data_IF_489466010950
#
_entry.id   IF_489466010950
#
_cell.length_a   1.000
_cell.length_b   1.000
_cell.length_c   1.000
_cell.angle_alpha   90.00
_cell.angle_beta   90.00
_cell.angle_gamma   90.00
#
_symmetry.space_group_name_H-M   'P 1'
#
loop_
_entity.id
_entity.type
_entity.pdbx_description
1 polymer ?
#
# COMPACT_ATOMS: atom_id res chain seq x y z
N UNK A 1 21.39 -16.58 -13.96
CA UNK A 1 20.39 -17.27 -14.20
C UNK A 1 19.38 -16.37 -14.88
N UNK A 2 18.75 -16.55 -15.48
CA UNK A 2 18.24 -15.66 -16.57
C UNK A 2 17.29 -15.03 -16.13
N UNK A 3 16.63 -13.97 -15.84
CA UNK A 3 15.55 -13.17 -15.31
C UNK A 3 14.10 -13.72 -16.15
N UNK A 4 13.16 -14.26 -15.37
CA UNK A 4 12.24 -15.11 -15.63
C UNK A 4 10.84 -13.70 -16.49
N UNK A 5 11.13 -13.34 -17.71
CA UNK A 5 10.17 -13.01 -18.21
C UNK A 5 8.73 -14.04 -18.71
N UNK A 6 8.94 -14.90 -17.56
CA UNK A 6 7.62 -15.53 -17.29
C UNK A 6 6.16 -15.10 -16.97
N UNK A 7 6.41 -13.60 -16.21
CA UNK A 7 5.31 -13.54 -16.39
C UNK A 7 4.14 -12.89 -17.05
N UNK A 8 4.62 -11.85 -18.02
CA UNK A 8 4.14 -11.85 -19.12
C UNK A 8 3.67 -12.80 -19.90
N UNK A 9 4.39 -13.84 -20.43
CA UNK A 9 4.55 -15.08 -21.23
C UNK A 9 3.34 -15.93 -20.55
N UNK A 10 3.70 -15.93 -18.74
CA UNK A 10 2.32 -16.95 -18.50
C UNK A 10 1.23 -16.58 -18.27
N UNK A 11 0.89 -14.65 -18.41
CA UNK A 11 -0.31 -13.82 -18.73
C UNK A 11 -0.92 -13.54 -20.23
N UNK A 12 0.03 -13.34 -20.84
CA UNK A 12 -0.15 -12.93 -22.23
C UNK A 12 0.51 -13.61 -23.13
N UNK A 13 -0.08 -15.13 -23.43
CA UNK A 13 1.01 -16.28 -24.31
C UNK A 13 0.62 -15.62 -25.35
N UNK A 14 0.08 -14.64 -26.55
CA UNK A 14 -0.14 -14.45 -27.53
C UNK A 14 0.75 -12.97 -27.86
N UNK A 15 1.86 -12.61 -26.80
CA UNK A 15 2.88 -11.83 -26.89
C UNK A 15 4.52 -12.21 -26.91
N UNK A 16 4.39 -13.12 -28.59
CA UNK A 16 5.82 -13.17 -28.81
C UNK A 16 6.12 -11.98 -29.46
N UNK A 17 7.81 -11.91 -28.87
CA UNK A 17 8.31 -10.99 -29.67
C UNK A 17 8.24 -10.71 -30.82
N UNK A 18 7.38 -9.69 -31.61
CA UNK A 18 7.39 -8.95 -32.57
C UNK A 18 8.31 -7.94 -32.77
N UNK A 19 9.14 -7.71 -33.76
CA UNK A 19 9.97 -6.81 -33.89
C UNK A 19 9.47 -5.63 -33.35
N UNK A 20 9.47 -4.70 -32.40
CA UNK A 20 9.46 -3.62 -31.97
C UNK A 20 10.03 -2.44 -32.71
N UNK A 21 9.48 -1.96 -33.21
CA UNK A 21 9.89 -0.70 -34.09
C UNK A 21 10.96 -0.05 -32.76
N UNK A 22 12.03 0.87 -33.17
CA UNK A 22 12.33 1.60 -32.04
C UNK A 22 11.61 2.47 -32.09
N UNK A 23 11.01 2.48 -30.53
CA UNK A 23 10.49 3.80 -29.76
C UNK A 23 11.46 4.77 -29.51
N UNK A 24 11.19 5.89 -30.04
CA UNK A 24 11.42 7.26 -30.58
C UNK A 24 11.77 7.48 -28.46
N UNK A 25 12.61 7.68 -28.10
CA UNK A 25 12.84 8.34 -26.29
C UNK A 25 11.75 8.94 -25.67
N UNK A 26 10.92 8.06 -25.85
CA UNK A 26 9.67 9.20 -25.45
C UNK A 26 8.71 7.90 -24.66
N UNK A 27 9.78 7.35 -23.52
CA UNK A 27 8.81 6.30 -22.03
C UNK A 27 8.42 6.81 -21.38
N UNK A 28 7.73 5.99 -20.44
CA UNK A 28 7.43 6.25 -19.29
C UNK A 28 8.71 7.04 -18.10
N UNK A 29 8.03 8.30 -17.74
CA UNK A 29 8.63 8.92 -16.64
C UNK A 29 8.03 8.85 -15.55
N UNK A 30 8.76 8.38 -14.30
CA UNK A 30 7.93 7.94 -12.91
C UNK A 30 8.57 8.75 -12.38
N UNK A 31 7.71 9.62 -11.89
CA UNK A 31 7.96 10.57 -10.60
C UNK A 31 8.00 10.25 -8.86
N UNK A 32 8.60 9.98 -8.23
CA UNK A 32 8.57 9.29 -6.81
C UNK A 32 8.90 7.69 -7.15
N UNK A 33 9.93 7.25 -6.26
CA UNK A 33 10.80 6.03 -5.91
C UNK A 33 10.45 5.31 -4.75
N UNK A 34 8.96 5.78 -4.01
CA UNK A 34 8.57 5.02 -3.48
C UNK A 34 8.46 3.77 -3.39
N UNK A 35 7.75 2.89 -2.31
CA UNK A 35 7.18 1.78 -2.48
C UNK A 35 6.21 1.33 -3.29
N UNK A 36 5.51 2.46 -3.90
CA UNK A 36 4.30 2.02 -5.23
C UNK A 36 5.32 2.80 -6.25
N UNK A 37 6.03 3.55 -6.97
CA UNK A 37 6.60 4.17 -7.79
C UNK A 37 7.79 3.09 -8.14
N UNK A 38 8.37 2.35 -7.03
CA UNK A 38 9.31 1.03 -7.50
C UNK A 38 8.97 0.29 -8.31
N UNK A 39 7.50 -0.02 -7.46
CA UNK A 39 6.92 -1.36 -7.70
C UNK A 39 6.40 -1.20 -9.37
N UNK A 40 5.80 0.13 -9.73
CA UNK A 40 5.61 0.00 -10.87
C UNK A 40 7.04 -0.02 -11.69
N UNK A 41 7.88 0.96 -11.52
CA UNK A 41 8.92 0.64 -12.30
C UNK A 41 9.70 -0.78 -12.65
N UNK A 42 9.58 -1.41 -12.11
CA UNK A 42 9.94 -2.86 -12.17
C UNK A 42 9.01 -3.78 -12.80
N UNK A 43 7.49 -3.39 -12.15
CA UNK A 43 6.50 -4.10 -13.31
C UNK A 43 6.67 -3.58 -14.64
N UNK A 44 6.86 -2.54 -14.90
CA UNK A 44 7.50 -1.90 -16.53
C UNK A 44 8.24 -2.84 -17.31
N UNK A 45 9.27 -2.75 -16.37
CA UNK A 45 10.67 -3.91 -16.95
C UNK A 45 10.63 -5.00 -17.25
N UNK A 46 9.48 -5.69 -16.48
CA UNK A 46 9.13 -7.23 -16.28
C UNK A 46 8.12 -7.07 -17.60
N UNK A 47 7.91 -6.39 -17.93
CA UNK A 47 7.02 -6.04 -18.90
C UNK A 47 7.53 -5.66 -20.04
N UNK A 48 8.67 -5.61 -20.41
CA UNK A 48 10.10 -5.14 -21.37
C UNK A 48 9.69 -3.85 -21.53
N UNK A 49 8.72 -2.53 -20.90
CA UNK A 49 8.83 -1.44 -21.21
C UNK A 49 10.11 -0.89 -20.70
N UNK A 50 10.81 0.42 -21.17
CA UNK A 50 11.54 1.20 -20.82
C UNK A 50 10.82 2.05 -20.02
N UNK A 51 11.62 2.69 -18.87
CA UNK A 51 10.91 3.55 -18.08
C UNK A 51 11.99 4.66 -17.15
N UNK A 52 12.25 5.79 -17.01
CA UNK A 52 12.55 6.49 -15.99
C UNK A 52 12.14 6.68 -15.01
N UNK A 53 12.60 6.50 -13.63
CA UNK A 53 12.23 6.31 -12.20
C UNK A 53 13.08 7.70 -11.47
N UNK A 54 12.02 9.04 -11.23
CA UNK A 54 13.23 10.32 -10.22
C UNK A 54 12.34 9.83 -8.92
N UNK A 55 13.50 9.80 -8.86
CA UNK A 55 13.49 9.89 -7.00
C UNK A 55 14.74 10.92 -6.05
N UNK A 56 13.79 11.59 -5.18
CA UNK A 56 14.80 12.66 -4.30
C UNK A 56 15.69 12.13 -3.23
N UNK A 57 15.11 11.06 -2.50
CA UNK A 57 16.55 10.25 -2.07
C UNK A 57 17.19 9.49 -2.57
N UNK A 58 18.49 9.72 -1.72
CA UNK A 58 19.32 8.67 -2.25
C UNK A 58 19.15 6.77 -2.62
N UNK A 59 19.50 6.44 -3.36
CA UNK A 59 19.30 4.98 -3.64
C UNK A 59 19.54 4.27 -2.77
N UNK A 60 19.35 4.14 -1.21
CA UNK A 60 19.47 3.05 -0.04
C UNK A 60 18.27 3.01 1.14
N UNK A 61 18.38 2.46 1.68
CA UNK A 61 17.51 1.87 2.01
C UNK A 61 16.99 2.78 3.13
N UNK A 62 18.17 3.28 3.50
CA UNK A 62 18.04 4.00 5.31
C UNK A 62 17.72 5.54 4.83
N UNK A 63 17.88 5.95 3.22
CA UNK A 63 17.76 7.30 2.87
C UNK A 63 16.48 7.78 2.01
N UNK A 64 15.54 6.67 2.22
CA UNK A 64 13.96 6.40 1.25
C UNK A 64 13.36 6.79 2.84
N UNK A 65 12.34 8.19 2.85
CA UNK A 65 11.32 8.02 3.83
C UNK A 65 10.28 7.38 3.84
N UNK A 66 9.95 6.40 2.87
CA UNK A 66 8.97 5.58 2.78
C UNK A 66 9.42 4.03 3.35
N UNK A 67 10.66 3.49 2.96
CA UNK A 67 11.11 2.67 3.32
C UNK A 67 11.68 2.40 5.25
N UNK A 68 10.51 2.45 6.23
CA UNK A 68 10.70 3.20 7.66
C UNK A 68 10.06 1.59 8.29
N UNK A 69 10.36 2.22 9.41
CA UNK A 69 10.00 1.07 11.01
C UNK A 69 8.19 0.68 10.96
N UNK A 70 7.59 1.29 9.75
CA UNK A 70 5.99 1.09 9.85
C UNK A 70 5.83 -0.16 9.34
N UNK A 71 5.13 -1.47 10.15
CA UNK A 71 4.57 -2.46 9.64
C UNK A 71 4.08 -2.67 9.01
N UNK A 72 4.14 -2.79 7.74
CA UNK A 72 2.75 -2.91 6.83
C UNK A 72 2.53 -4.61 6.82
N UNK A 73 1.04 -3.92 6.80
CA UNK A 73 0.09 -5.36 6.85
C UNK A 73 -0.16 -5.93 5.40
N UNK A 74 0.62 -6.98 4.66
CA UNK A 74 0.45 -7.07 2.88
C UNK A 74 -0.48 -7.76 2.57
N UNK A 75 -1.75 -7.48 1.78
CA UNK A 75 -2.89 -8.27 1.72
C UNK A 75 -2.33 -9.48 0.64
N UNK A 76 -3.18 -10.50 0.47
CA UNK A 76 -2.75 -11.94 -0.20
C UNK A 76 -2.64 -11.27 -1.52
N UNK A 77 -3.26 -10.50 -1.85
CA UNK A 77 -3.29 -10.23 -3.27
C UNK A 77 -1.96 -9.36 -3.57
N UNK A 78 -1.03 -8.32 -2.18
CA UNK A 78 -0.46 -7.59 -3.26
C UNK A 78 0.95 -8.73 -2.74
N UNK A 79 1.02 -9.40 -2.03
CA UNK A 79 2.23 -10.56 -2.22
C UNK A 79 2.36 -11.17 -3.45
N UNK A 80 0.65 -11.85 -4.14
CA UNK A 80 0.89 -12.39 -5.26
C UNK A 80 1.66 -11.55 -6.43
N UNK A 81 1.38 -10.27 -6.14
CA UNK A 81 1.82 -9.16 -7.04
C UNK A 81 3.51 -8.88 -7.52
N UNK A 82 3.86 -8.72 -5.99
CA UNK A 82 4.95 -8.81 -5.45
C UNK A 82 5.94 -10.11 -6.02
N UNK A 83 5.17 -11.53 -5.83
CA UNK A 83 6.13 -12.72 -6.32
C UNK A 83 5.94 -12.13 -8.41
N UNK A 84 4.72 -12.17 -8.73
CA UNK A 84 5.13 -12.00 -10.39
C UNK A 84 5.89 -11.05 -10.41
N UNK A 85 6.25 -9.82 -9.98
CA UNK A 85 7.22 -8.87 -10.47
C UNK A 85 8.66 -9.14 -10.03
N UNK A 86 8.96 -10.34 -9.20
CA UNK A 86 9.92 -10.83 -8.93
C UNK A 86 10.18 -10.58 -7.25
N UNK A 87 9.38 -9.13 -6.64
CA UNK A 87 10.02 -9.00 -5.23
C UNK A 87 10.25 -9.86 -4.30
N UNK A 88 9.08 -10.57 -3.78
CA UNK A 88 8.72 -11.21 -3.27
C UNK A 88 9.89 -11.93 -2.84
N UNK A 89 10.73 -13.03 -3.36
CA UNK A 89 11.95 -13.84 -3.30
C UNK A 89 12.66 -13.26 -2.48
N UNK A 90 13.02 -11.59 -2.62
CA UNK A 90 14.29 -11.05 -1.72
C UNK A 90 13.40 -10.63 -0.05
N UNK A 91 12.43 -11.00 0.21
CA UNK A 91 11.88 -10.69 1.19
C UNK A 91 11.12 -11.83 2.18
N UNK A 92 10.50 -12.78 1.54
CA UNK A 92 9.79 -13.88 1.74
C UNK A 92 10.10 -13.86 3.03
N UNK A 93 11.18 -14.57 3.61
CA UNK A 93 11.78 -15.06 3.94
C UNK A 93 11.76 -14.31 5.79
N UNK A 94 11.48 -12.89 5.23
CA UNK A 94 11.47 -11.65 6.70
C UNK A 94 10.08 -11.44 7.07
N UNK A 95 8.85 -12.23 5.91
CA UNK A 95 7.96 -11.55 6.42
C UNK A 95 6.84 -12.54 7.05
N UNK A 96 6.26 -12.81 8.12
CA UNK A 96 5.26 -13.39 9.06
C UNK A 96 3.98 -13.22 8.54
N UNK A 97 3.34 -14.92 8.37
CA UNK A 97 2.05 -14.79 7.58
C UNK A 97 1.20 -14.29 8.87
N UNK A 98 -0.24 -13.94 8.30
CA UNK A 98 -1.39 -13.61 8.99
C UNK A 98 -2.50 -14.71 8.45
N UNK A 99 -2.55 -15.78 9.35
CA UNK A 99 -3.22 -16.52 9.24
C UNK A 99 -4.43 -16.58 10.08
N UNK A 100 -4.85 -16.06 10.71
CA UNK A 100 -5.66 -15.55 11.78
C UNK A 100 -5.75 -13.61 12.01
N UNK A 101 -7.45 -13.59 11.87
CA UNK A 101 -7.57 -12.20 11.94
C UNK A 101 -8.73 -11.90 13.48
N UNK A 102 -8.19 -11.41 14.24
CA UNK A 102 -9.59 -11.22 15.63
C UNK A 102 -9.75 -9.70 15.18
N UNK A 103 -11.10 -9.15 15.16
CA UNK A 103 -11.99 -8.01 15.24
C UNK A 103 -12.61 -8.11 16.49
N UNK A 104 -12.32 -6.69 17.34
CA UNK A 104 -13.14 -6.91 18.72
C UNK A 104 -13.81 -5.58 19.06
N UNK A 105 -14.50 -5.29 19.98
CA UNK A 105 -14.51 -3.86 20.14
C UNK A 105 -14.57 -3.81 21.80
N UNK A 106 -13.84 -2.84 22.50
CA UNK A 106 -13.55 -2.51 23.77
C UNK A 106 -15.00 -2.11 24.34
N UNK A 107 -15.62 -2.94 25.73
CA UNK A 107 -16.80 -3.14 26.35
C UNK A 107 -18.20 -3.94 25.20
N UNK A 108 -18.03 -4.67 24.06
CA UNK A 108 -19.23 -5.61 23.63
C UNK A 108 -18.73 -6.52 23.55
N UNK A 109 -19.34 -7.34 23.20
CA UNK A 109 -19.61 -9.11 23.25
C UNK A 109 -19.14 -9.42 22.07
N UNK A 110 -19.54 -8.87 20.60
CA UNK A 110 -19.32 -8.93 19.70
C UNK A 110 -17.48 -9.26 19.39
N UNK A 111 -17.45 -9.84 18.35
CA UNK A 111 -16.01 -10.48 17.90
C UNK A 111 -15.77 -11.38 16.37
N UNK A 112 -15.29 -10.87 15.48
CA UNK A 112 -15.65 -11.47 14.33
C UNK A 112 -14.10 -12.10 13.97
N UNK A 113 -13.65 -13.65 13.75
CA UNK A 113 -12.63 -13.83 13.44
C UNK A 113 -12.30 -14.67 12.12
N UNK A 114 -11.54 -14.36 11.35
CA UNK A 114 -11.23 -14.53 10.29
C UNK A 114 -9.69 -15.89 10.08
N UNK A 115 -9.94 -16.56 10.13
CA UNK A 115 -9.25 -18.07 9.90
C UNK A 115 -8.66 -18.29 8.39
N UNK A 116 -8.02 -18.43 7.87
CA UNK A 116 -7.04 -18.88 6.67
C UNK A 116 -7.66 -19.84 5.80
N UNK A 117 -7.54 -21.18 7.02
CA UNK A 117 -7.82 -22.25 6.41
C UNK A 117 -9.45 -22.31 5.89
N UNK A 118 -10.32 -21.96 6.41
CA UNK A 118 -11.80 -21.70 6.44
C UNK A 118 -11.87 -20.68 5.04
N UNK A 119 -11.03 -20.30 4.49
CA UNK A 119 -11.12 -19.52 3.05
C UNK A 119 -10.41 -20.16 1.99
N UNK A 120 -9.42 -21.48 2.23
CA UNK A 120 -9.06 -22.06 1.03
C UNK A 120 -7.49 -21.79 0.97
N UNK A 121 -6.96 -20.89 1.85
CA UNK A 121 -5.49 -20.39 2.04
C UNK A 121 -4.50 -20.85 2.91
N UNK A 122 -3.36 -20.78 2.50
CA UNK A 122 -2.41 -20.61 3.51
C UNK A 122 -2.19 -19.51 4.61
N UNK A 123 -2.45 -18.25 3.97
CA UNK A 123 -2.37 -17.05 4.78
C UNK A 123 -3.24 -15.97 4.29
N UNK A 124 -3.64 -15.38 4.91
CA UNK A 124 -4.93 -14.23 4.74
C UNK A 124 -4.02 -12.93 4.05
N UNK A 125 -2.38 -12.88 4.39
CA UNK A 125 -1.79 -11.74 4.19
C UNK A 125 -0.30 -12.04 4.88
N UNK A 126 0.89 -10.86 4.99
CA UNK A 126 2.09 -10.97 5.39
C UNK A 126 2.08 -9.62 6.54
N UNK A 127 3.26 -9.67 7.21
CA UNK A 127 3.44 -8.29 7.94
C UNK A 127 4.94 -8.61 7.74
N UNK A 128 5.71 -7.30 7.79
CA UNK A 128 6.65 -7.01 7.79
C UNK A 128 7.17 -5.49 7.89
N UNK A 129 8.05 -4.98 8.49
CA UNK A 129 8.64 -3.26 8.30
C UNK A 129 8.80 -2.95 7.11
N UNK A 130 8.23 -1.59 6.89
CA UNK A 130 8.67 -1.35 5.53
C UNK A 130 10.31 -0.96 4.99
N UNK A 131 10.77 -0.68 5.61
CA UNK A 131 12.26 -1.03 5.42
C UNK A 131 12.67 -2.55 4.64
N UNK A 132 12.12 -3.50 5.01
CA UNK A 132 12.61 -4.52 4.78
C UNK A 132 11.67 -5.04 3.38
N UNK A 133 10.54 -4.22 3.07
CA UNK A 133 10.16 -4.27 1.62
C UNK A 133 10.78 -3.72 0.72
N UNK A 134 11.63 -2.28 1.01
CA UNK A 134 12.40 -1.06 0.48
C UNK A 134 13.43 -1.58 0.13
N UNK A 135 13.98 -2.62 1.04
CA UNK A 135 15.73 -2.89 0.53
C UNK A 135 15.16 -4.01 -0.68
N UNK A 136 14.27 -5.00 -0.36
CA UNK A 136 13.69 -5.62 -1.55
C UNK A 136 13.73 -5.00 -2.94
N UNK A 137 12.87 -3.84 -2.80
CA UNK A 137 12.57 -3.08 -3.83
C UNK A 137 13.80 -2.34 -4.35
N UNK A 138 14.59 -2.42 -3.65
CA UNK A 138 15.65 -1.98 -4.69
C UNK A 138 16.56 -2.60 -5.09
N UNK A 139 17.08 -3.98 -4.13
CA UNK A 139 17.96 -5.12 -4.86
C UNK A 139 17.06 -5.65 -6.35
N UNK A 140 15.75 -5.86 -6.46
CA UNK A 140 15.13 -5.69 -7.69
C UNK A 140 15.31 -4.49 -8.72
N UNK A 141 15.35 -3.51 -8.58
CA UNK A 141 15.30 -2.29 -9.39
C UNK A 141 17.00 -2.62 -9.55
N UNK A 142 18.22 -3.24 -8.82
CA UNK A 142 18.97 -3.14 -9.40
C UNK A 142 19.39 -4.27 -10.22
N UNK A 143 18.63 -4.70 -10.49
CA UNK A 143 18.18 -6.04 -11.57
C UNK A 143 17.66 -5.62 -13.20
N UNK A 144 16.71 -4.45 -12.76
CA UNK A 144 15.74 -3.95 -14.17
C UNK A 144 16.95 -3.62 -15.26
N UNK A 145 16.84 -4.06 -16.58
CA UNK A 145 17.67 -3.60 -17.47
C UNK A 145 17.02 -2.64 -18.30
N UNK A 146 15.90 -2.14 -18.20
CA UNK A 146 15.62 -1.39 -19.03
C UNK A 146 14.73 0.26 -18.48
N UNK A 147 15.46 0.01 -17.15
CA UNK A 147 15.22 1.27 -15.92
C UNK A 147 16.24 2.18 -15.88
N UNK A 148 16.36 3.41 -16.20
CA UNK A 148 16.95 4.71 -16.08
C UNK A 148 16.36 5.44 -14.83
N UNK A 149 17.84 5.24 -13.60
CA UNK A 149 17.12 5.68 -11.88
C UNK A 149 18.02 6.61 -12.08
N UNK A 150 17.13 8.01 -11.80
CA UNK A 150 18.21 9.11 -11.62
C UNK A 150 17.68 9.40 -9.85
N UNK A 151 18.55 9.32 -8.62
CA UNK A 151 18.64 9.10 -7.58
C UNK A 151 20.29 9.41 -7.11
N UNK A 152 20.24 11.16 -6.37
CA UNK A 152 18.88 11.47 -6.17
C UNK A 152 18.46 12.81 -7.02
N UNK A 153 17.49 12.99 -7.22
CA UNK A 153 17.11 14.14 -8.28
C UNK A 153 15.54 14.62 -8.22
N UNK A 154 15.26 15.54 -8.49
CA UNK A 154 14.21 16.23 -7.92
C UNK A 154 13.03 16.78 -9.60
N UNK A 155 11.89 16.74 -9.44
CA UNK A 155 11.53 16.73 -10.60
C UNK A 155 11.44 18.43 -10.17
N UNK A 156 11.48 19.58 -11.05
CA UNK A 156 11.61 20.78 -10.91
C UNK A 156 10.62 21.56 -11.74
N UNK A 157 10.25 21.15 -12.60
CA UNK A 157 8.76 21.64 -13.41
C UNK A 157 8.48 20.66 -14.84
N UNK A 158 7.24 21.10 -15.22
CA UNK A 158 6.45 20.60 -16.31
C UNK A 158 6.28 21.09 -17.29
N UNK A 159 5.88 20.91 -18.38
CA UNK A 159 5.99 21.60 -19.62
C UNK A 159 5.17 20.27 -20.41
N UNK A 160 3.70 20.96 -21.08
CA UNK A 160 2.97 20.33 -21.88
C UNK A 160 3.67 19.79 -23.47
N UNK A 161 3.33 18.94 -24.08
CA UNK A 161 4.43 18.98 -25.40
C UNK A 161 2.68 18.01 -25.87
N UNK A 162 2.88 18.38 -27.53
CA UNK A 162 1.73 17.65 -28.31
C UNK A 162 1.41 16.20 -28.15
N UNK A 163 3.07 15.58 -27.86
CA UNK A 163 2.80 13.83 -27.77
C UNK A 163 3.17 13.27 -26.00
N UNK A 164 3.01 14.89 -25.23
CA UNK A 164 3.71 13.81 -24.22
C UNK A 164 4.26 15.59 -23.28
N UNK A 165 4.65 14.82 -22.37
CA UNK A 165 5.53 16.26 -21.21
C UNK A 165 7.17 16.77 -21.63
N UNK A 166 7.39 17.16 -20.95
CA UNK A 166 8.61 17.20 -20.96
C UNK A 166 9.13 17.95 -19.28
N UNK A 167 9.66 17.42 -18.41
CA UNK A 167 10.09 17.53 -17.21
C UNK A 167 11.47 18.04 -17.06
N UNK A 168 11.46 18.63 -16.25
CA UNK A 168 12.97 19.33 -16.08
C UNK A 168 13.08 18.65 -14.86
N UNK A 169 14.30 18.35 -14.71
CA UNK A 169 14.98 17.08 -13.64
C UNK A 169 16.26 17.86 -13.08
N UNK A 170 15.81 18.24 -12.09
CA UNK A 170 17.43 18.58 -11.44
C UNK A 170 18.19 17.14 -10.28
N UNK A 171 19.35 17.72 -10.69
CA UNK A 171 20.49 16.25 -10.52
C UNK A 171 21.64 17.12 -9.63
N UNK A 172 22.69 16.30 -9.21
CA UNK A 172 23.73 16.84 -8.87
C UNK A 172 25.03 17.32 -10.12
N UNK A 173 24.16 17.14 -11.16
CA UNK A 173 25.40 17.61 -12.75
C UNK A 173 24.65 18.63 -13.30
N UNK A 174 23.51 19.20 -12.39
CA UNK A 174 22.57 20.19 -13.29
C UNK A 174 21.38 19.67 -13.51
N UNK A 175 20.58 20.64 -14.37
CA UNK A 175 19.21 20.43 -14.87
C UNK A 175 19.52 19.60 -16.17
N UNK A 176 18.57 18.39 -16.50
CA UNK A 176 18.48 17.45 -17.35
C UNK A 176 16.79 17.65 -17.81
N UNK A 177 16.78 17.92 -19.05
CA UNK A 177 15.22 18.05 -19.48
C UNK A 177 14.91 16.47 -20.41
N UNK A 178 13.94 15.77 -19.76
CA UNK A 178 13.33 14.79 -20.13
C UNK A 178 12.19 14.50 -21.06
N UNK A 179 11.73 14.21 -22.51
CA UNK A 179 10.51 14.36 -23.07
C UNK A 179 9.94 12.68 -22.37
N UNK A 180 8.77 12.26 -22.43
CA UNK A 180 8.17 11.94 -22.37
C UNK A 180 6.34 11.51 -22.78
N UNK A 181 6.44 10.39 -23.12
CA UNK A 181 4.93 9.90 -23.54
C UNK A 181 3.76 9.89 -22.75
N UNK A 182 4.26 9.38 -21.42
CA UNK A 182 3.55 9.12 -20.05
C UNK A 182 4.21 10.03 -19.20
N UNK A 183 3.80 10.82 -18.33
CA UNK A 183 4.04 10.94 -17.07
C UNK A 183 3.56 10.24 -15.76
N UNK A 184 3.78 9.98 -14.59
CA UNK A 184 3.16 9.05 -13.55
C UNK A 184 4.17 9.81 -12.10
N UNK A 185 2.60 10.50 -11.69
CA UNK A 185 2.96 10.57 -10.31
C UNK A 185 2.80 9.85 -9.41
N UNK A 186 4.01 9.23 -9.04
CA UNK A 186 4.13 8.60 -7.88
C UNK A 186 4.55 9.24 -6.55
N UNK A 187 4.67 10.55 -6.52
CA UNK A 187 5.55 11.42 -5.57
C UNK A 187 4.47 11.45 -3.98
N UNK A 188 3.75 10.52 -3.15
CA UNK A 188 3.49 10.71 -2.34
C UNK A 188 1.90 11.28 -2.24
N UNK A 189 1.56 11.87 -1.17
CA UNK A 189 0.53 12.59 -0.49
C UNK A 189 0.04 13.78 -1.21
N UNK A 190 1.42 14.58 -0.76
CA UNK A 190 1.89 16.20 -1.35
C UNK A 190 2.07 16.18 -2.77
N UNK A 191 1.72 15.57 -3.58
CA UNK A 191 2.07 15.18 -5.01
C UNK A 191 2.17 16.38 -5.79
N UNK A 192 3.29 16.79 -6.20
CA UNK A 192 4.05 17.75 -6.88
C UNK A 192 3.26 17.97 -8.37
N UNK A 193 3.62 16.49 -8.90
CA UNK A 193 3.15 15.89 -10.44
C UNK A 193 1.17 16.37 -10.30
N UNK A 194 0.21 16.02 -9.44
CA UNK A 194 -1.15 16.69 -9.16
C UNK A 194 -1.32 17.57 -9.35
N UNK A 195 -0.22 18.57 -8.66
CA UNK A 195 -0.60 19.97 -8.46
C UNK A 195 -0.55 20.58 -9.44
N UNK A 196 0.67 20.08 -10.66
CA UNK A 196 1.23 20.53 -11.53
C UNK A 196 -0.14 20.50 -12.78
N UNK A 197 -0.71 19.08 -12.88
CA UNK A 197 -2.13 18.70 -13.21
C UNK A 197 -3.19 19.22 -13.18
N UNK A 198 -3.12 20.39 -12.14
CA UNK A 198 -4.33 21.40 -11.32
C UNK A 198 -5.66 20.01 -11.37
N UNK A 199 -5.42 18.96 -10.55
CA UNK A 199 -6.00 18.04 -10.34
C UNK A 199 -6.52 18.31 -8.52
N UNK A 200 -7.22 18.62 -8.06
CA UNK A 200 -7.91 18.56 -7.04
C UNK A 200 -7.86 17.47 -6.15
N UNK A 201 -8.42 17.73 -4.91
CA UNK A 201 -8.52 16.85 -3.61
C UNK A 201 -9.19 17.26 -2.54
N UNK A 202 -10.13 16.17 -2.54
CA UNK A 202 -10.61 15.77 -1.46
C UNK A 202 -9.81 16.07 0.01
N UNK A 203 -9.99 16.54 1.43
CA UNK A 203 -9.17 16.55 2.23
C UNK A 203 -9.88 15.83 3.32
N UNK A 204 -10.24 14.84 4.21
CA UNK A 204 -10.46 14.56 5.75
C UNK A 204 -9.58 14.76 6.68
N UNK A 205 -9.40 15.38 7.55
CA UNK A 205 -8.61 15.11 8.82
C UNK A 205 -9.38 14.55 9.36
N UNK A 206 -8.93 13.34 10.14
CA UNK A 206 -9.73 12.19 11.28
C UNK A 206 -9.67 12.99 12.92
N UNK A 207 -8.53 14.52 12.78
CA UNK A 207 -8.23 14.63 14.19
C UNK A 207 -7.44 13.37 15.42
N UNK A 208 -6.97 12.53 14.66
CA UNK A 208 -5.65 11.58 15.19
C UNK A 208 -4.52 11.53 14.51
N UNK A 209 -3.89 10.83 16.04
CA UNK A 209 -2.58 10.47 15.86
C UNK A 209 -2.29 9.13 15.75
N UNK A 210 -1.45 8.66 14.62
CA UNK A 210 -1.41 7.36 14.78
C UNK A 210 0.60 6.71 15.56
N UNK A 211 0.51 6.09 16.79
CA UNK A 211 1.78 5.84 17.19
C UNK A 211 2.03 4.43 16.77
N UNK A 212 3.26 4.62 16.05
CA UNK A 212 4.01 3.19 15.60
C UNK A 212 5.14 2.52 16.08
N UNK A 213 4.94 1.39 16.75
CA UNK A 213 6.18 0.60 17.31
C UNK A 213 6.09 -0.97 17.32
N UNK A 214 6.50 -1.28 17.85
CA UNK A 214 6.95 -2.95 18.10
C UNK A 214 6.84 -3.11 19.38
N UNK A 215 6.65 -4.09 19.74
CA UNK A 215 6.12 -4.54 21.69
C UNK A 215 6.58 -6.36 21.41
N UNK A 216 6.81 -6.58 22.65
CA UNK A 216 6.66 -8.33 22.82
C UNK A 216 5.98 -8.60 23.71
N UNK A 217 4.49 -9.27 23.26
CA UNK A 217 4.09 -10.08 24.32
C UNK A 217 4.50 -11.14 24.78
N UNK A 218 3.65 -11.36 25.85
CA UNK A 218 3.89 -12.20 27.16
C UNK A 218 3.81 -14.08 26.08
N UNK A 219 2.31 -13.99 25.88
CA UNK A 219 2.21 -15.41 25.18
C UNK A 219 2.90 -15.34 23.45
N UNK A 220 2.78 -16.08 22.79
CA UNK A 220 2.70 -16.10 21.22
C UNK A 220 1.60 -15.65 20.37
N UNK A 221 1.93 -15.29 19.39
CA UNK A 221 0.64 -14.51 18.79
C UNK A 221 0.25 -15.70 17.46
N UNK A 222 0.95 -16.51 17.68
CA UNK A 222 0.34 -17.52 16.71
C UNK A 222 0.16 -17.31 15.27
N UNK A 223 0.46 -16.16 14.61
CA UNK A 223 0.81 -15.77 13.49
C UNK A 223 -1.12 -15.20 13.67
N UNK A 224 -1.33 -14.47 14.40
CA UNK A 224 -3.12 -13.71 14.50
C UNK A 224 -2.65 -11.85 14.76
N UNK A 225 -3.34 -11.74 13.67
CA UNK A 225 -3.22 -10.21 13.74
C UNK A 225 -4.84 -9.58 14.66
N UNK A 226 -4.72 -8.65 15.66
CA UNK A 226 -5.41 -8.02 16.29
C UNK A 226 -6.15 -6.90 16.10
N UNK A 227 -6.87 -6.54 15.67
CA UNK A 227 -8.12 -5.16 15.78
C UNK A 227 -8.76 -5.13 16.89
N UNK A 228 -8.47 -4.21 17.57
CA UNK A 228 -9.56 -3.70 18.50
C UNK A 228 -9.48 -2.43 18.79
N UNK A 229 -10.81 -2.27 18.51
CA UNK A 229 -11.99 -0.73 18.53
C UNK A 229 -11.94 -0.86 19.98
N UNK A 230 -11.90 0.74 20.12
CA UNK A 230 -11.97 1.22 21.45
C UNK A 230 -13.06 3.52 20.76
N UNK A 231 -13.37 4.09 22.07
CA UNK A 231 -13.94 5.23 21.97
C UNK A 231 -12.94 6.43 21.95
N UNK A 232 -11.80 5.94 22.06
CA UNK A 232 -10.73 6.66 22.02
C UNK A 232 -9.80 6.86 20.61
N UNK A 233 -9.77 5.51 19.59
CA UNK A 233 -9.36 4.92 18.42
C UNK A 233 -9.35 3.13 18.89
N UNK A 234 -8.66 2.95 17.47
CA UNK A 234 -7.98 1.73 17.53
C UNK A 234 -6.57 1.49 17.82
N UNK A 235 -6.61 0.16 18.24
CA UNK A 235 -5.26 -0.62 18.41
C UNK A 235 -5.28 -1.69 17.63
N UNK A 236 -3.98 -2.08 16.93
CA UNK A 236 -4.00 -3.35 16.02
C UNK A 236 -2.36 -3.71 16.76
N UNK A 237 -2.14 -4.93 16.93
CA UNK A 237 -1.77 -6.06 17.11
C UNK A 237 -1.29 -7.17 15.68
N UNK A 238 0.09 -6.95 15.21
CA UNK A 238 0.60 -7.20 13.97
C UNK A 238 1.72 -8.21 14.17
N UNK A 239 1.49 -9.44 14.18
CA UNK A 239 2.36 -10.73 14.12
C UNK A 239 3.72 -10.41 13.64
N UNK A 240 4.99 -10.83 13.88
CA UNK A 240 6.28 -10.20 13.54
C UNK A 240 7.18 -11.38 13.96
N UNK A 241 8.28 -11.47 13.33
CA UNK A 241 9.35 -12.42 13.66
C UNK A 241 9.64 -12.28 15.21
N UNK A 242 10.27 -13.44 15.57
CA UNK A 242 10.93 -13.36 17.00
C UNK A 242 9.76 -13.10 17.89
N UNK A 243 8.51 -13.81 17.71
CA UNK A 243 7.33 -13.84 18.34
C UNK A 243 6.79 -11.91 18.98
N UNK A 244 7.37 -11.12 17.84
CA UNK A 244 7.26 -9.65 18.19
C UNK A 244 5.76 -9.47 17.73
N UNK A 245 5.46 -8.08 18.25
CA UNK A 245 4.09 -7.99 17.35
C UNK A 245 4.06 -6.28 16.74
N UNK A 246 4.15 -6.06 15.82
CA UNK A 246 3.55 -4.34 15.35
C UNK A 246 2.62 -4.20 16.19
N UNK A 247 3.03 -2.92 17.18
CA UNK A 247 1.90 -1.83 17.70
C UNK A 247 1.32 -1.07 17.17
N UNK A 248 0.17 -0.74 16.85
CA UNK A 248 -0.14 0.61 15.63
C UNK A 248 -1.79 1.18 16.85
N UNK A 249 -1.11 2.01 17.42
CA UNK A 249 -1.97 3.15 18.38
C UNK A 249 -2.97 4.05 18.16
N UNK A 250 -4.25 4.44 17.88
CA UNK A 250 -4.44 5.40 17.69
C UNK A 250 -4.65 6.72 18.58
N UNK A 251 -4.77 7.33 18.94
CA UNK A 251 -5.18 8.33 19.72
C UNK A 251 -5.36 10.17 19.17
N UNK A 252 -6.61 10.44 19.97
CA UNK A 252 -7.05 11.87 19.92
C UNK A 252 -5.59 12.75 19.47
N UNK A 253 -5.72 13.70 18.67
CA UNK A 253 -4.71 14.74 18.25
C UNK A 253 -4.04 15.31 19.06
N UNK A 254 -5.18 16.02 20.02
CA UNK A 254 -5.31 16.85 21.34
C UNK A 254 -4.10 16.14 22.24
N UNK A 255 -4.25 14.70 22.02
CA UNK A 255 -3.65 13.85 23.17
C UNK A 255 -2.26 13.13 22.68
N UNK A 256 -1.75 13.42 21.30
CA UNK A 256 -0.70 13.50 21.04
C UNK A 256 0.60 13.75 21.35
N UNK A 257 0.67 14.89 21.96
CA UNK A 257 1.78 15.30 22.88
C UNK A 257 2.01 14.91 24.02
N UNK A 258 0.97 14.23 24.91
CA UNK A 258 0.87 13.73 26.25
C UNK A 258 1.52 12.18 25.83
N UNK A 259 0.67 11.63 24.87
CA UNK A 259 1.65 10.31 24.29
C UNK A 259 2.92 10.29 23.96
N UNK A 260 3.38 11.09 22.85
CA UNK A 260 4.78 11.21 23.00
C UNK A 260 5.60 11.08 23.79
N UNK A 261 5.35 12.44 25.02
CA UNK A 261 6.04 12.48 26.26
C UNK A 261 6.14 11.03 27.21
N UNK A 262 5.40 10.62 27.06
CA UNK A 262 5.37 9.04 28.12
C UNK A 262 6.41 8.11 27.93
N UNK A 263 7.13 7.99 29.08
CA UNK A 263 8.03 6.85 29.24
C UNK A 263 7.67 5.60 28.92
N UNK A 264 9.08 4.68 28.44
CA UNK A 264 8.19 3.29 28.27
C UNK A 264 7.22 2.50 28.58
N UNK A 265 7.71 2.85 30.08
CA UNK A 265 6.45 1.86 31.12
C UNK A 265 5.12 2.20 31.33
N UNK A 266 5.02 3.94 30.84
CA UNK A 266 3.60 4.55 31.03
C UNK A 266 2.72 4.41 29.80
N UNK A 267 3.55 4.21 28.57
CA UNK A 267 2.87 3.71 27.34
C UNK A 267 2.57 2.51 26.87
N UNK A 268 3.70 1.49 27.42
CA UNK A 268 2.96 0.30 27.59
C UNK A 268 1.83 -0.02 28.75
N UNK A 269 1.74 0.56 29.60
CA UNK A 269 0.41 0.58 30.10
C UNK A 269 -0.46 1.43 29.80
N UNK A 270 -0.53 2.15 29.01
CA UNK A 270 -1.35 2.88 27.87
C UNK A 270 -1.85 1.75 26.72
N UNK A 271 -1.24 1.12 26.48
CA UNK A 271 -1.38 0.49 25.19
C UNK A 271 -1.56 -1.03 25.85
N UNK A 272 -1.75 -1.66 26.93
CA UNK A 272 -2.18 -2.79 27.53
C UNK A 272 -3.88 -2.55 27.57
N UNK A 273 -3.96 -1.16 28.32
CA UNK A 273 -5.29 -1.44 29.14
C UNK A 273 -6.49 -0.40 27.80
N UNK A 274 -5.72 -0.40 27.07
CA UNK A 274 -6.39 -0.33 25.18
C UNK A 274 -6.86 -1.99 24.38
N UNK A 275 -5.41 -2.53 24.50
CA UNK A 275 -5.54 -4.19 23.81
C UNK A 275 -6.15 -4.80 25.08
N UNK A 276 -5.85 -4.69 26.29
CA UNK A 276 -6.88 -5.67 26.91
C UNK A 276 -5.45 -7.25 27.06
N UNK A 277 -5.73 -8.31 28.03
CA UNK A 277 -4.86 -9.33 28.18
C UNK A 277 -4.52 -10.58 27.49
N UNK A 278 -5.38 -10.45 26.11
CA UNK A 278 -5.51 -11.59 25.47
C UNK A 278 -4.11 -12.30 24.77
N UNK A 279 -3.00 -11.43 24.65
CA UNK A 279 -1.64 -11.90 24.47
C UNK A 279 -0.51 -11.82 25.99
N UNK A 280 -1.63 -11.86 27.17
CA UNK A 280 -0.58 -11.46 28.13
C UNK A 280 -0.39 -9.82 28.53
N UNK A 281 1.28 -9.69 29.20
CA UNK A 281 1.57 -8.78 29.14
C UNK A 281 2.52 -8.26 28.55
N UNK A 282 2.13 -7.00 27.77
CA UNK A 282 3.52 -6.74 26.98
C UNK A 282 4.26 -5.78 27.40
N UNK A 283 5.20 -6.18 26.51
CA UNK A 283 6.61 -5.12 27.25
C UNK A 283 7.62 -4.91 26.03
N UNK A 284 9.00 -4.49 26.27
CA UNK A 284 9.82 -3.90 25.73
C UNK A 284 9.67 -3.27 24.23
N UNK A 285 9.06 -1.72 24.60
CA UNK A 285 8.40 -1.41 23.28
C UNK A 285 9.32 -1.09 21.96
N UNK A 286 9.49 -0.63 21.21
CA UNK A 286 10.37 0.02 20.14
C UNK A 286 9.84 1.11 20.00
N UNK A 287 10.79 1.91 19.51
CA UNK A 287 10.91 3.48 19.06
C UNK A 287 9.79 3.57 18.38
N UNK A 288 9.33 4.42 19.04
CA UNK A 288 7.67 5.28 18.65
C UNK A 288 8.02 6.34 17.70
N UNK A 289 7.11 6.13 16.33
CA UNK A 289 6.62 7.00 15.10
C UNK A 289 5.50 7.51 14.95
N UNK A 290 5.18 8.96 15.54
CA UNK A 290 4.05 9.35 15.47
C UNK A 290 3.93 9.84 13.92
N UNK A 291 2.01 9.71 13.75
CA UNK A 291 1.38 9.94 12.27
C UNK A 291 0.41 10.43 12.18
N UNK A 292 0.63 11.78 11.95
CA UNK A 292 -1.09 12.30 11.61
C UNK A 292 -2.17 11.67 10.42
N UNK A 293 -3.14 11.61 10.85
CA UNK A 293 -3.86 10.54 10.05
C UNK A 293 -4.93 11.49 9.38
N UNK A 294 -4.74 11.24 7.97
CA UNK A 294 -5.43 12.30 6.87
C UNK A 294 -6.06 11.33 5.91
N UNK A 295 -7.17 11.85 5.45
CA UNK A 295 -8.03 10.88 3.92
C UNK A 295 -7.47 12.12 2.82
N UNK A 296 -6.74 11.65 1.62
CA UNK A 296 -6.71 12.68 0.86
C UNK A 296 -7.03 11.99 -0.61
N UNK A 297 -7.99 12.44 -1.42
CA UNK A 297 -8.25 11.69 -2.34
C UNK A 297 -8.26 13.06 -3.50
N UNK A 298 -7.61 12.50 -4.99
CA UNK A 298 -7.57 12.78 -5.69
C UNK A 298 -9.14 13.07 -6.51
N UNK A 299 -9.68 14.36 -6.70
CA UNK A 299 -10.72 14.15 -8.09
C UNK A 299 -10.72 13.28 -9.02
N UNK A 300 -9.41 13.15 -10.11
CA UNK A 300 -9.12 12.22 -11.00
C UNK A 300 -8.36 11.73 -10.86
N UNK A 301 -8.14 10.67 -11.32
CA UNK A 301 -6.53 9.59 -11.43
C UNK A 301 -5.84 10.21 -12.64
N UNK A 302 -6.18 10.95 -14.05
CA UNK A 302 -5.66 10.81 -15.10
C UNK A 302 -5.78 12.19 -15.73
N UNK A 303 -4.54 12.90 -16.31
CA UNK A 303 -4.81 14.41 -16.99
C UNK A 303 -4.25 13.95 -18.60
N UNK A 304 -3.93 14.85 -19.25
CA UNK A 304 -3.62 14.56 -20.51
C UNK A 304 -2.48 13.65 -20.45
N UNK A 305 -2.02 12.82 -21.05
CA UNK A 305 -1.12 11.97 -21.17
C UNK A 305 -0.12 11.68 -19.71
N UNK A 306 -0.88 12.00 -18.75
CA UNK A 306 -0.53 11.56 -17.15
C UNK A 306 -1.33 10.91 -16.19
N UNK A 307 -0.65 9.98 -15.31
CA UNK A 307 -1.32 9.66 -14.77
C UNK A 307 -1.15 9.59 -12.95
N UNK A 308 -1.90 9.31 -11.76
CA UNK A 308 -1.70 9.25 -10.44
C UNK A 308 -1.48 7.66 -10.18
N UNK A 309 -0.81 7.29 -8.78
CA UNK A 309 -0.78 6.01 -8.36
C UNK A 309 -0.47 6.13 -7.44
N UNK A 310 -1.30 5.41 -6.11
CA UNK A 310 -0.48 4.98 -5.04
C UNK A 310 -1.00 6.95 -3.68
N UNK A 311 -0.29 7.19 -3.20
CA UNK A 311 -0.69 8.65 -2.22
C UNK A 311 -0.64 9.59 -3.19
N UNK A 312 0.14 9.85 -4.56
CA UNK A 312 -0.48 10.84 -4.72
C UNK A 312 -1.78 10.86 -5.85
N UNK A 313 -2.44 9.67 -5.97
CA UNK A 313 -3.86 9.49 -5.91
C UNK A 313 -4.42 9.36 -5.10
N UNK A 314 -4.70 8.78 -3.84
CA UNK A 314 -5.49 8.80 -2.79
C UNK A 314 -4.22 7.99 -1.24
N UNK A 315 -4.39 9.17 -0.36
CA UNK A 315 -3.88 8.21 1.00
C UNK A 315 -5.32 8.19 1.37
N UNK A 316 -5.40 7.07 2.38
CA UNK A 316 -6.78 6.10 3.13
C UNK A 316 -5.93 6.22 4.66
N UNK A 317 -7.05 6.60 5.16
CA UNK A 317 -7.04 6.26 6.93
C UNK A 317 -6.50 4.09 7.17
N UNK A 318 -5.01 4.31 7.68
CA UNK A 318 -4.35 3.07 7.68
C UNK A 318 -4.86 1.57 8.45
N UNK A 319 -6.42 1.90 8.54
CA UNK A 319 -7.74 1.11 9.10
C UNK A 319 -6.90 0.00 8.26
N UNK A 320 -7.12 -1.44 8.70
CA UNK A 320 -6.79 -2.46 7.57
C UNK A 320 -5.76 -2.73 6.63
N UNK A 321 -4.90 -1.17 6.88
CA UNK A 321 -3.79 -1.33 6.56
C UNK A 321 -3.49 -1.23 4.97
N UNK A 322 -4.85 -0.45 4.11
CA UNK A 322 -5.10 -0.70 2.72
C UNK A 322 -3.69 -0.13 1.69
N UNK A 323 -3.10 1.01 2.45
CA UNK A 323 -2.87 2.09 1.54
C UNK A 323 -1.82 1.53 0.41
N UNK A 324 -0.88 0.62 0.94
CA UNK A 324 0.14 -0.03 -0.33
C UNK A 324 -0.49 -0.61 -1.06
N UNK A 325 -1.66 -1.94 -0.19
CA UNK A 325 -2.39 -2.61 -0.74
C UNK A 325 -2.78 -2.18 -2.01
N UNK A 326 -3.43 -1.22 -1.71
CA UNK A 326 -3.97 -0.16 -3.09
C UNK A 326 -3.45 -0.31 -4.13
N UNK A 327 -2.46 1.07 -3.61
CA UNK A 327 -1.50 1.30 -4.99
C UNK A 327 -0.65 0.43 -5.70
N UNK A 328 0.14 -0.40 -4.48
CA UNK A 328 0.78 -1.75 -5.93
C UNK A 328 -0.22 -2.33 -6.91
N UNK A 329 -1.98 -2.16 -6.28
CA UNK A 329 -2.45 -2.46 -7.59
C UNK A 329 -2.78 -1.61 -8.49
N UNK A 330 -2.76 -0.24 -8.39
CA UNK A 330 -2.66 0.79 -8.97
C UNK A 330 -1.75 0.83 -10.00
N UNK A 331 -0.17 0.52 -9.42
CA UNK A 331 1.02 0.37 -10.09
C UNK A 331 0.67 -1.12 -11.38
N UNK A 332 0.37 -1.72 -10.94
CA UNK A 332 0.42 -3.24 -11.66
C UNK A 332 -0.67 -2.95 -12.67
N UNK A 333 -1.51 -2.25 -12.22
CA UNK A 333 -2.68 -2.23 -13.50
C UNK A 333 -2.62 -1.50 -14.88
N UNK A 334 -1.51 -0.71 -14.81
CA UNK A 334 -1.25 0.36 -14.94
C UNK A 334 -0.25 0.11 -15.86
N UNK A 335 1.38 -1.00 -15.47
CA UNK A 335 1.56 -1.45 -16.15
C UNK A 335 1.27 -2.52 -17.22
N UNK A 336 -0.03 -3.71 -16.88
CA UNK A 336 -0.68 -4.32 -17.77
C UNK A 336 -1.44 -3.53 -18.83
N UNK A 337 -1.90 -2.49 -18.64
CA UNK A 337 -2.69 -1.55 -19.42
C UNK A 337 -1.80 -1.30 -20.57
N UNK A 338 -0.33 -0.41 -20.18
CA UNK A 338 0.78 -0.26 -21.04
C UNK A 338 1.50 -1.28 -21.47
N UNK A 339 1.72 -2.74 -21.17
CA UNK A 339 2.16 -3.46 -22.35
C UNK A 339 1.59 -3.97 -23.15
N UNK A 340 0.17 -3.64 -23.59
CA UNK A 340 -0.37 -4.04 -24.56
C UNK A 340 -0.48 -2.67 -25.25
N UNK A 341 -0.15 -1.37 -24.75
CA UNK A 341 -0.53 -0.40 -26.07
C UNK A 341 0.83 -0.11 -26.45
N UNK A 342 0.65 0.76 -27.74
CA UNK A 342 1.56 1.07 -28.94
C UNK A 342 2.06 2.64 -28.23
N UNK A 343 0.54 3.55 -27.58
CA UNK A 343 1.10 4.49 -27.15
C UNK A 343 0.82 4.74 -25.65
N UNK A 344 1.33 4.68 -25.04
CA UNK A 344 1.75 4.67 -23.06
C UNK A 344 0.87 5.76 -22.11
N UNK A 345 0.69 7.10 -23.17
CA UNK A 345 -0.27 8.36 -22.86
C UNK A 345 -1.40 8.31 -23.91
N UNK A 346 -1.98 7.17 -24.44
CA UNK A 346 -3.07 7.53 -25.34
C UNK A 346 -4.23 7.43 -24.34
N UNK A 347 -5.08 8.59 -24.70
CA UNK A 347 -6.65 8.72 -23.83
C UNK A 347 -7.29 7.77 -23.52
N UNK A 348 -7.55 6.92 -24.50
CA UNK A 348 -8.26 5.33 -24.46
C UNK A 348 -7.52 4.85 -23.42
N UNK A 349 -6.33 4.50 -23.24
CA UNK A 349 -5.60 4.07 -22.15
C UNK A 349 -5.74 4.20 -20.60
N UNK A 350 -5.66 5.69 -20.57
CA UNK A 350 -5.88 6.39 -19.22
C UNK A 350 -7.12 6.51 -18.45
N UNK A 351 -8.69 5.99 -19.92
CA UNK A 351 -9.81 5.98 -19.94
C UNK A 351 -9.85 4.54 -19.00
N UNK A 352 -9.71 3.61 -19.39
CA UNK A 352 -9.44 1.85 -19.48
C UNK A 352 -8.81 2.23 -17.58
N UNK A 353 -7.84 2.61 -17.59
CA UNK A 353 -7.27 2.69 -16.53
C UNK A 353 -7.62 3.67 -14.95
N UNK A 354 -8.30 4.67 -15.31
CA UNK A 354 -9.17 5.34 -14.32
C UNK A 354 -10.41 4.15 -13.92
N UNK A 355 -11.23 3.82 -15.17
CA UNK A 355 -12.39 3.20 -15.25
C UNK A 355 -12.53 1.12 -14.41
N UNK A 356 -11.32 0.96 -14.41
CA UNK A 356 -10.69 -0.32 -13.79
C UNK A 356 -10.40 -0.29 -12.56
N UNK A 357 -9.82 1.42 -12.06
CA UNK A 357 -9.46 1.35 -10.74
C UNK A 357 -10.95 1.96 -9.54
N UNK A 358 -11.19 2.47 -10.33
CA UNK A 358 -12.43 2.98 -10.05
C UNK A 358 -13.50 2.18 -8.53
N UNK A 359 -13.48 1.10 -8.83
CA UNK A 359 -14.56 0.19 -7.97
C UNK A 359 -13.88 0.14 -6.54
N UNK A 360 -12.25 -0.53 -6.98
CA UNK A 360 -11.14 -1.01 -6.02
C UNK A 360 -11.58 0.47 -4.58
N UNK A 361 -10.97 1.21 -5.93
CA UNK A 361 -10.63 2.48 -5.66
C UNK A 361 -11.64 3.36 -4.07
N UNK A 362 -12.97 3.17 -4.23
CA UNK A 362 -13.99 4.07 -4.37
C UNK A 362 -14.17 3.13 -2.81
N UNK A 363 -14.37 1.77 -3.37
CA UNK A 363 -14.97 0.42 -2.05
C UNK A 363 -13.94 0.70 -1.19
N UNK A 364 -12.56 0.37 -1.41
CA UNK A 364 -11.00 0.57 -0.17
C UNK A 364 -11.66 1.85 0.18
N UNK A 365 -11.40 3.25 -0.07
CA UNK A 365 -11.77 4.59 0.54
C UNK A 365 -13.01 4.08 1.52
N UNK A 366 -14.51 4.20 1.28
CA UNK A 366 -15.66 3.81 1.61
C UNK A 366 -15.62 2.70 2.88
N UNK A 367 -14.69 1.72 2.83
CA UNK A 367 -14.37 0.60 3.82
C UNK A 367 -14.16 1.10 4.70
N UNK A 368 -12.52 2.05 4.56
CA UNK A 368 -11.66 2.24 5.52
C UNK A 368 -12.45 3.52 6.09
N UNK A 369 -13.03 4.79 5.34
CA UNK A 369 -13.58 5.55 6.20
C UNK A 369 -14.98 5.33 7.26
N UNK A 370 -16.32 4.20 6.59
CA UNK A 370 -17.04 3.56 7.22
C UNK A 370 -16.56 2.72 8.32
N UNK A 371 -15.85 1.68 8.47
CA UNK A 371 -14.72 0.99 9.89
C UNK A 371 -14.61 2.02 10.68
N UNK A 372 -13.77 3.45 10.19
CA UNK A 372 -13.58 4.43 11.52
C UNK A 372 -14.56 5.11 11.99
N UNK A 373 -15.59 5.46 10.90
CA UNK A 373 -17.09 6.28 11.74
C UNK A 373 -17.37 5.17 12.42
N UNK A 374 -17.64 3.76 11.97
CA UNK A 374 -18.37 2.74 13.38
C UNK A 374 -17.85 2.29 14.30
N UNK A 375 -16.57 2.87 14.39
CA UNK A 375 -15.86 2.67 15.36
C UNK A 375 -15.78 3.41 16.32
N UNK A 376 -15.70 4.62 15.85
CA UNK A 376 -15.74 5.75 16.79
C UNK A 376 -17.13 6.67 17.10
N UNK A 377 -18.42 6.41 16.55
CA UNK A 377 -19.47 6.15 16.81
C UNK A 377 -19.62 5.99 18.79
N UNK A 378 -19.76 6.76 19.74
CA UNK A 378 -20.17 6.82 20.77
C UNK A 378 -21.46 6.39 21.15
N UNK A 379 -22.29 5.98 20.53
CA UNK A 379 -23.96 6.16 20.67
C UNK A 379 -23.50 4.67 21.69
N UNK A 380 -24.27 4.31 23.03
CA UNK A 380 -24.78 3.56 23.32
C UNK A 380 -25.44 2.31 22.84
N UNK A 381 -26.72 3.00 22.36
CA UNK A 381 -27.84 2.17 21.64
C UNK A 381 -27.22 1.85 20.28
N UNK A 382 -26.41 1.84 19.41
CA UNK A 382 -25.34 1.24 18.66
C UNK A 382 -24.54 0.01 19.15
N UNK A 383 -24.68 -0.05 20.67
CA UNK A 383 -23.51 -0.88 20.90
C UNK A 383 -24.10 -2.20 20.53
N UNK A 384 -25.21 -2.57 20.96
CA UNK A 384 -26.10 -4.10 20.26
C UNK A 384 -26.13 -4.57 18.94
N UNK A 385 -25.93 -3.11 17.62
CA UNK A 385 -26.16 -3.74 16.31
C UNK A 385 -24.62 -3.83 16.37
N UNK A 386 -23.64 -3.31 16.47
CA UNK A 386 -22.06 -3.55 16.83
C UNK A 386 -21.85 -5.28 16.36
N UNK A 387 -22.23 -5.42 17.87
CA UNK A 387 -22.17 -6.87 18.45
C UNK A 387 -22.41 -7.64 17.43
N UNK A 388 -24.09 -7.98 16.73
CA UNK A 388 -24.61 -8.50 16.22
C UNK A 388 -23.93 -8.62 14.86
N UNK A 389 -23.85 -7.34 14.61
CA UNK A 389 -22.76 -7.11 13.48
C UNK A 389 -21.63 -8.02 13.23
N UNK A 390 -20.91 -8.05 13.88
CA UNK A 390 -19.93 -8.65 14.49
C UNK A 390 -20.20 -10.17 14.41
N UNK A 391 -21.19 -10.76 15.43
CA UNK A 391 -21.45 -12.20 15.00
C UNK A 391 -22.10 -13.03 14.19
N UNK A 392 -22.74 -11.80 13.15
CA UNK A 392 -23.29 -11.71 11.47
C UNK A 392 -22.67 -12.33 10.93
N UNK A 393 -21.25 -11.51 10.91
CA UNK A 393 -20.06 -11.78 10.02
C UNK A 393 -19.48 -13.27 10.38
N UNK A 394 -19.56 -13.55 11.37
CA UNK A 394 -18.71 -14.82 12.20
C UNK A 394 -19.91 -15.87 11.93
N UNK A 395 -20.98 -15.94 11.99
CA UNK A 395 -22.06 -16.92 11.82
C UNK A 395 -22.66 -16.98 9.78
N UNK A 396 -22.16 -16.07 9.16
CA UNK A 396 -23.08 -15.75 7.91
C UNK A 396 -21.88 -16.29 6.75
N UNK A 397 -21.57 -17.39 6.28
CA UNK A 397 -20.23 -17.88 5.32
C UNK A 397 -20.37 -17.12 4.24
N UNK A 398 -21.73 -16.93 3.30
CA UNK A 398 -21.35 -15.56 2.62
C UNK A 398 -21.06 -14.49 2.42
N UNK A 399 -20.99 -13.75 3.23
CA UNK A 399 -20.67 -12.93 4.12
C UNK A 399 -19.46 -12.49 4.01
N UNK A 400 -19.01 -13.11 4.50
CA UNK A 400 -18.02 -13.90 5.74
C UNK A 400 -16.96 -14.09 4.35
N UNK A 401 -17.18 -14.94 3.70
CA UNK A 401 -15.97 -15.22 1.83
C UNK A 401 -16.00 -13.63 1.10
N UNK A 402 -17.35 -13.46 1.20
CA UNK A 402 -16.91 -11.90 0.00
C UNK A 402 -16.53 -10.27 0.66
N UNK A 403 -16.67 -10.29 2.10
CA UNK A 403 -15.64 -9.60 2.81
C UNK A 403 -14.19 -9.94 2.55
N UNK A 404 -13.96 -11.24 3.23
CA UNK A 404 -12.68 -11.64 3.82
C UNK A 404 -11.96 -11.37 2.52
N UNK A 405 -12.44 -11.97 1.10
CA UNK A 405 -12.15 -11.95 -0.31
C UNK A 405 -11.78 -10.22 -0.81
N UNK A 406 -12.43 -9.41 -0.47
CA UNK A 406 -11.93 -7.86 -0.41
C UNK A 406 -11.00 -7.59 0.51
N UNK A 407 -10.92 -7.97 2.04
CA UNK A 407 -9.66 -7.61 2.14
C UNK A 407 -8.62 -7.96 2.48
N UNK A 408 -8.78 -9.49 1.58
CA UNK A 408 -6.98 -10.05 0.86
C UNK A 408 -6.66 -9.44 -0.01
N UNK A 409 -7.58 -8.28 -1.31
CA UNK A 409 -7.23 -7.46 -2.00
C UNK A 409 -7.74 -7.90 -3.65
N UNK A 410 -8.47 -8.80 -3.36
CA UNK A 410 -9.63 -9.17 -4.73
C UNK A 410 -10.80 -8.61 -4.62
N UNK A 411 -10.97 -7.34 -5.29
CA UNK A 411 -12.30 -6.26 -5.36
C UNK A 411 -11.75 -5.89 -6.57
N UNK A 412 -13.05 -5.60 -7.34
CA UNK A 412 -13.39 -5.00 -8.63
C UNK A 412 -12.35 -6.43 -9.84
N UNK A 413 -11.89 -5.48 -10.78
CA UNK A 413 -10.82 -6.24 -11.27
C UNK A 413 -9.54 -5.88 -11.57
N UNK A 414 -8.88 -7.25 -10.64
CA UNK A 414 -8.11 -6.65 -10.52
C UNK A 414 -6.50 -6.88 -11.33
N UNK A 415 -5.63 -6.61 -11.07
CA UNK A 415 -4.81 -7.09 -12.40
C UNK A 415 -4.37 -8.52 -12.64
N UNK A 416 -4.12 -8.89 -13.65
CA UNK A 416 -3.34 -10.12 -13.62
C UNK A 416 -2.75 -10.90 -12.40
N UNK A 417 -1.57 -10.34 -12.37
CA UNK A 417 -0.46 -10.93 -11.55
C UNK A 417 -1.00 -10.79 -10.08
N UNK A 418 -1.62 -9.97 -9.49
CA UNK A 418 -2.20 -10.14 -8.00
C UNK A 418 -3.20 -11.62 -8.30
N UNK A 419 -4.13 -12.36 -8.94
CA UNK A 419 -4.51 -13.36 -9.25
C UNK A 419 -3.41 -14.69 -9.10
N UNK A 420 -4.22 -15.33 -7.95
CA UNK A 420 -3.17 -16.96 -8.07
C UNK A 420 -3.39 -17.44 -9.05
N UNK A 421 -1.49 -18.27 -9.62
CA UNK A 421 -1.82 -18.82 -10.48
C UNK A 421 -2.05 -20.56 -10.13
N UNK A 422 -3.32 -21.20 -10.60
CA UNK A 422 -4.03 -22.19 -10.45
C UNK A 422 -2.92 -22.95 -10.88
N UNK A 423 -3.17 -24.51 -10.04
CA UNK A 423 -1.89 -25.28 -10.30
C UNK A 423 -2.62 -26.30 -11.49
#
# INVERSE_FOLDING_TARGET
>A
MRCNAGWVSAYYPHMTASNSPQVNSNGVLIIGGGLVGASLAIALDAAGIAATLVETAAPRADAQPSYDERNLALARATVNGLDAIGVWRHVAARATPIRHIHVSRSGEFGSARIDADKHGVDALGWTLPARELGAALLRRLDECTRLTRLAPATLAALQPQADGWRAQIRTADGVRNIDTALLVGADGTESFVRTQLGIDVERHDYGQTLFVCTVTPERDHQQRAYERFADDGPIALLPLAERRCGLVLTVPADEADVVAALDDAAFVELAQRRFGWRLGRLSRPGKRHPYSIHRVAAQRLTGPRAVLVGNAAQTVHPIGAQGFNLGLRDALTLAELVATATDPGAADLLARYAARRAPDREGTMAMSHGLVRLACLRQPLLAPLRSLALLAYDRVPPLQRALTRRGMGFRGEPPLAVLERLP
#
